data_IF_490163537479
#
_entry.id   IF_490163537479
#
_cell.length_a   1.000
_cell.length_b   1.000
_cell.length_c   1.000
_cell.angle_alpha   90.00
_cell.angle_beta   90.00
_cell.angle_gamma   90.00
#
_symmetry.space_group_name_H-M   'P 1'
#
loop_
_entity.id
_entity.type
_entity.pdbx_description
1 polymer ?
#
# COMPACT_ATOMS: atom_id res chain seq x y z
N UNK A 1 7.02 -3.82 -4.76
CA UNK A 1 5.64 -4.23 -4.41
C UNK A 1 5.13 -2.70 -3.54
N UNK A 2 5.63 -2.10 -2.90
CA UNK A 2 5.13 -0.73 -1.93
C UNK A 2 6.55 0.09 -1.91
N UNK A 3 5.97 1.35 -2.59
CA UNK A 3 7.05 2.29 -2.59
C UNK A 3 6.41 3.41 -1.65
N UNK A 4 7.09 4.07 -0.92
CA UNK A 4 7.26 4.97 0.32
C UNK A 4 7.03 6.25 -0.91
N UNK A 5 5.78 6.78 -1.15
CA UNK A 5 5.05 8.45 -1.15
C UNK A 5 5.31 9.79 -0.23
N UNK A 6 6.24 10.39 -0.56
CA UNK A 6 6.05 11.26 0.30
C UNK A 6 5.58 12.38 -0.01
N UNK A 7 4.75 13.30 0.74
CA UNK A 7 4.26 14.45 0.15
C UNK A 7 4.97 15.40 -0.75
N UNK A 8 4.53 16.09 -1.82
CA UNK A 8 5.13 16.91 -2.56
C UNK A 8 4.91 18.25 -2.66
N UNK A 9 4.72 18.88 -1.26
CA UNK A 9 4.72 19.78 -0.92
C UNK A 9 3.24 20.49 -1.04
N UNK A 10 2.44 20.61 -1.51
CA UNK A 10 0.86 20.82 -1.95
C UNK A 10 0.43 21.60 -3.27
N UNK A 11 1.83 20.84 -4.47
CA UNK A 11 1.90 21.53 -5.77
C UNK A 11 0.68 21.42 -6.70
N UNK A 12 -0.43 20.44 -6.21
CA UNK A 12 -1.65 20.76 -6.48
C UNK A 12 -2.66 21.90 -6.56
N UNK A 13 -2.96 22.73 -7.65
CA UNK A 13 -3.89 23.55 -7.39
C UNK A 13 -5.28 23.32 -6.45
N UNK A 14 -5.73 22.11 -6.69
CA UNK A 14 -7.13 21.71 -5.94
C UNK A 14 -7.03 21.13 -4.70
N UNK A 15 -5.78 20.92 -3.83
CA UNK A 15 -5.89 20.41 -2.85
C UNK A 15 -5.05 21.64 -1.73
N UNK A 16 -5.75 21.45 -0.69
CA UNK A 16 -5.60 22.47 0.20
C UNK A 16 -4.99 21.88 1.68
N UNK A 17 -3.96 22.16 2.58
CA UNK A 17 -3.21 22.23 3.82
C UNK A 17 -2.59 23.26 4.29
N UNK A 18 -3.08 23.37 5.34
CA UNK A 18 -2.61 24.07 6.51
C UNK A 18 -0.83 24.33 6.69
N UNK A 19 -0.12 23.20 6.46
CA UNK A 19 1.34 22.85 6.46
C UNK A 19 1.77 21.97 5.19
N UNK A 20 1.38 22.58 4.10
CA UNK A 20 1.45 22.19 2.61
C UNK A 20 1.93 19.76 2.84
N UNK A 21 0.84 19.61 3.51
CA UNK A 21 0.81 18.39 3.93
C UNK A 21 2.44 17.84 4.18
N UNK A 22 3.40 18.99 4.94
CA UNK A 22 4.36 18.06 5.46
C UNK A 22 3.97 17.02 6.27
N UNK A 23 4.96 15.87 7.00
CA UNK A 23 4.71 14.37 7.54
C UNK A 23 3.58 14.14 6.72
N UNK A 24 2.67 13.88 5.45
CA UNK A 24 2.32 12.48 4.55
C UNK A 24 2.93 12.16 3.75
N UNK A 25 3.03 10.61 4.64
CA UNK A 25 3.67 9.24 3.79
C UNK A 25 2.88 8.20 3.64
N UNK A 26 2.78 8.06 2.54
CA UNK A 26 1.87 6.77 1.83
C UNK A 26 2.84 6.23 1.29
N UNK A 27 2.12 4.22 1.64
CA UNK A 27 3.06 3.22 1.05
C UNK A 27 2.12 3.03 -0.18
N UNK A 28 2.39 3.18 -1.56
CA UNK A 28 1.73 2.77 -2.32
C UNK A 28 2.25 1.82 -3.37
N UNK A 29 1.21 0.43 -4.00
CA UNK A 29 1.73 -0.28 -4.24
C UNK A 29 1.91 -0.03 -5.81
N UNK A 30 3.10 -0.82 -6.24
CA UNK A 30 4.33 -0.35 -6.68
C UNK A 30 4.13 -1.72 -7.67
N UNK A 31 3.10 -2.56 -8.88
CA UNK A 31 3.38 -3.80 -9.50
C UNK A 31 4.82 -3.97 -10.24
N UNK A 32 5.11 -2.73 -10.56
CA UNK A 32 6.46 -2.87 -11.49
C UNK A 32 7.87 -3.25 -10.79
N UNK A 33 7.69 -3.10 -9.96
CA UNK A 33 8.99 -3.49 -9.04
C UNK A 33 8.00 -4.80 -8.32
N UNK A 34 8.29 -5.38 -8.55
CA UNK A 34 7.73 -7.04 -8.27
C UNK A 34 7.85 -7.94 -9.44
N UNK A 35 7.96 -9.42 -8.77
CA UNK A 35 8.27 -10.27 -9.68
C UNK A 35 6.58 -10.66 -9.54
N UNK A 36 6.67 -11.80 -11.30
CA UNK A 36 4.93 -12.24 -11.15
C UNK A 36 4.51 -13.38 -10.26
N UNK A 37 5.31 -13.55 -9.27
CA UNK A 37 4.83 -14.74 -8.50
C UNK A 37 4.45 -13.77 -7.00
N UNK A 38 5.11 -13.21 -7.08
CA UNK A 38 4.91 -11.91 -5.94
C UNK A 38 2.88 -11.72 -6.24
N UNK A 39 3.38 -10.75 -7.38
CA UNK A 39 1.89 -10.48 -7.84
C UNK A 39 0.47 -11.12 -7.53
N UNK A 40 1.06 -12.76 -8.01
CA UNK A 40 0.07 -13.50 -7.94
C UNK A 40 -0.31 -13.83 -6.38
N UNK A 41 0.41 -13.75 -4.98
CA UNK A 41 0.36 -13.78 -3.76
C UNK A 41 -0.22 -12.81 -3.10
N UNK A 42 -0.25 -10.99 -3.83
CA UNK A 42 -0.63 -10.00 -3.60
C UNK A 42 -2.46 -10.02 -3.78
N UNK A 43 -2.37 -10.56 -5.16
CA UNK A 43 -3.91 -10.76 -5.95
C UNK A 43 -4.80 -11.76 -4.79
N UNK A 44 -4.46 -13.26 -4.52
CA UNK A 44 -5.12 -13.76 -4.16
C UNK A 44 -5.03 -13.05 -2.37
N UNK A 45 -3.97 -12.48 -1.94
CA UNK A 45 -4.17 -11.79 -0.66
C UNK A 45 -5.97 -10.99 -0.74
N UNK A 46 -5.90 -10.07 -1.80
CA UNK A 46 -6.69 -9.08 -1.91
C UNK A 46 -8.30 -9.56 -1.96
N UNK A 47 -7.82 -10.64 -3.44
CA UNK A 47 -9.56 -11.33 -3.12
C UNK A 47 -10.24 -12.22 -1.77
N UNK A 48 -9.10 -13.06 -1.23
CA UNK A 48 -9.41 -13.54 0.21
C UNK A 48 -9.85 -12.16 1.18
N UNK A 49 -9.21 -11.14 0.99
CA UNK A 49 -9.91 -9.98 1.70
C UNK A 49 -11.40 -9.28 1.55
N UNK A 50 -11.50 -9.40 -0.33
CA UNK A 50 -12.67 -9.02 -0.10
C UNK A 50 -14.40 -9.60 0.44
N UNK A 51 -13.44 -11.05 -0.24
CA UNK A 51 -14.40 -12.38 0.07
C UNK A 51 -14.93 -12.46 1.72
N UNK A 52 -14.25 -12.08 2.37
CA UNK A 52 -13.94 -12.17 4.25
C UNK A 52 -14.33 -10.39 4.86
N UNK A 53 -14.35 -9.74 3.87
CA UNK A 53 -14.84 -8.21 4.38
C UNK A 53 -15.88 -7.94 5.40
N UNK A 54 -16.88 -9.01 5.22
CA UNK A 54 -17.97 -8.53 5.81
C UNK A 54 -18.08 -10.01 6.76
N UNK A 55 -17.32 -10.54 6.88
CA UNK A 55 -16.71 -11.99 8.11
C UNK A 55 -16.49 -11.94 8.72
N UNK A 56 -14.99 -10.83 8.51
CA UNK A 56 -14.92 -11.01 9.66
C UNK A 56 -13.91 -9.54 9.42
N UNK A 57 -13.15 -8.77 10.62
CA UNK A 57 -12.63 -7.91 10.84
C UNK A 57 -10.81 -7.91 10.01
N UNK A 58 -11.19 -7.51 8.78
CA UNK A 58 -9.92 -8.00 8.14
C UNK A 58 -8.74 -6.65 8.40
N UNK A 59 -7.65 -6.93 8.60
CA UNK A 59 -6.50 -5.79 9.03
C UNK A 59 -5.69 -5.77 7.56
N UNK A 60 -5.96 -4.74 7.24
CA UNK A 60 -5.20 -3.55 5.59
C UNK A 60 -3.86 -3.71 6.15
N UNK A 61 -3.38 -4.25 6.81
CA UNK A 61 -1.74 -3.91 7.09
C UNK A 61 -1.38 -5.65 6.52
N UNK A 62 -1.91 -6.07 6.14
CA UNK A 62 -1.99 -7.76 5.87
C UNK A 62 -0.75 -7.85 4.26
N UNK A 63 -1.56 -7.51 3.66
CA UNK A 63 -0.77 -6.75 2.25
C UNK A 63 0.40 -6.24 2.16
N UNK A 64 0.39 -5.38 3.38
CA UNK A 64 1.86 -4.65 3.13
C UNK A 64 3.26 -5.62 3.46
N UNK A 65 2.55 -6.82 4.79
CA UNK A 65 3.35 -7.64 5.13
C UNK A 65 4.29 -8.56 4.13
N UNK A 66 3.54 -8.85 2.87
CA UNK A 66 4.57 -9.32 1.68
C UNK A 66 5.80 -9.15 1.66
N UNK A 67 6.22 -7.82 1.60
CA UNK A 67 7.25 -6.76 1.46
C UNK A 67 8.02 -7.21 2.41
N UNK A 68 7.78 -6.86 3.82
CA UNK A 68 8.45 -7.26 5.24
C UNK A 68 9.30 -8.51 5.30
N UNK A 69 8.51 -9.34 4.94
CA UNK A 69 8.58 -10.58 5.26
C UNK A 69 9.62 -11.31 4.52
N UNK A 70 9.59 -10.70 3.00
CA UNK A 70 10.33 -10.92 1.28
C UNK A 70 12.01 -10.20 2.16
N UNK A 71 11.73 -8.95 3.43
CA UNK A 71 12.88 -8.49 3.10
C UNK A 71 13.74 -8.71 4.54
N UNK A 72 13.28 -9.97 5.22
CA UNK A 72 14.27 -10.60 6.43
C UNK A 72 14.73 -11.79 6.50
N UNK A 73 14.56 -12.36 5.24
CA UNK A 73 15.40 -13.44 4.60
C UNK A 73 16.20 -13.27 3.50
#
# INVERSE_FOLDING_TARGET
MWRLKIANGGKDPYIFSTNNFLGWEIWEFDPEACIEEQKAEVEAARENFYDNLFNFRACGDRLWWFQVKNRLL
#
